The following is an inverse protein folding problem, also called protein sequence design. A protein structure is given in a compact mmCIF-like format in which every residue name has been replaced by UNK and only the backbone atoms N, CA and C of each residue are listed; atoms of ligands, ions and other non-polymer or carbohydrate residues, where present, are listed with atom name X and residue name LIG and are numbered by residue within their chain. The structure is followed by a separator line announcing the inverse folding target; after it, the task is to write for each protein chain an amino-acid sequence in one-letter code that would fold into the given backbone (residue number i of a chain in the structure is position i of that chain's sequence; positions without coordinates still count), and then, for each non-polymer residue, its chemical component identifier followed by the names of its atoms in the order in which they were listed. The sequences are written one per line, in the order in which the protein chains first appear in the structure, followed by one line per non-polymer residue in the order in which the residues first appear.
data_IF_959755461487
#
_entry.id   IF_959755461487
#
_cell.length_a   1.000
_cell.length_b   1.000
_cell.length_c   1.000
_cell.angle_alpha   90.00
_cell.angle_beta   90.00
_cell.angle_gamma   90.00
#
_symmetry.space_group_name_H-M   'P 1'
#
loop_
_entity.id
_entity.type
_entity.pdbx_description
1 polymer ?
#
# COMPACT_ATOMS: atom_id res chain seq x y z
N UNK A 1 7.93 -29.22 -11.38
CA UNK A 1 6.40 -28.57 -10.70
C UNK A 1 6.57 -28.42 -9.20
N UNK A 2 7.05 -29.62 -8.68
CA UNK A 2 6.55 -29.85 -6.88
C UNK A 2 7.81 -28.76 -6.54
N UNK A 3 9.04 -28.77 -7.29
CA UNK A 3 10.31 -27.84 -6.58
C UNK A 3 9.97 -26.27 -7.01
N UNK A 4 8.95 -26.05 -7.84
CA UNK A 4 9.00 -24.66 -8.33
C UNK A 4 7.74 -24.24 -7.42
N UNK A 5 6.80 -24.77 -7.10
CA UNK A 5 5.98 -24.16 -6.27
C UNK A 5 6.14 -24.21 -4.68
N UNK A 6 7.37 -25.06 -4.16
CA UNK A 6 7.94 -24.70 -2.59
C UNK A 6 8.61 -23.27 -2.89
N UNK A 7 9.09 -22.32 -4.12
CA UNK A 7 9.88 -21.40 -4.29
C UNK A 7 8.89 -20.33 -4.11
N UNK A 8 7.65 -20.70 -5.04
CA UNK A 8 6.29 -19.84 -5.33
C UNK A 8 5.95 -19.97 -3.53
N UNK A 9 6.01 -20.86 -3.08
CA UNK A 9 5.54 -21.02 -1.28
C UNK A 9 6.72 -19.93 -0.67
N UNK A 10 7.70 -19.70 -0.68
CA UNK A 10 8.59 -18.76 -0.62
C UNK A 10 8.26 -17.26 -0.50
N UNK A 11 7.84 -16.77 -1.74
CA UNK A 11 7.63 -15.44 -1.59
C UNK A 11 6.45 -15.20 -0.04
N UNK A 12 5.16 -15.62 -0.09
CA UNK A 12 4.01 -15.57 1.18
C UNK A 12 4.85 -15.45 1.79
N UNK A 13 6.01 -16.06 2.69
CA UNK A 13 7.02 -15.86 3.95
C UNK A 13 6.86 -14.45 4.09
N UNK A 14 7.63 -13.81 3.09
CA UNK A 14 7.46 -12.05 3.30
C UNK A 14 6.07 -11.66 3.36
N UNK A 15 5.08 -12.43 3.76
CA UNK A 15 3.65 -11.22 4.00
C UNK A 15 2.85 -12.33 4.92
N UNK A 16 3.39 -13.07 5.63
CA UNK A 16 2.94 -14.06 6.32
C UNK A 16 3.84 -14.29 7.73
N UNK A 17 3.33 -14.97 8.49
CA UNK A 17 4.08 -15.12 9.74
C UNK A 17 3.36 -16.60 10.63
N UNK A 18 4.32 -17.35 11.66
CA UNK A 18 3.65 -18.84 11.58
C UNK A 18 2.37 -18.90 12.34
N UNK A 19 1.90 -17.63 12.59
CA UNK A 19 0.76 -17.20 13.79
C UNK A 19 -0.54 -17.20 13.07
N UNK A 20 -0.48 -16.93 11.47
CA UNK A 20 -1.33 -16.38 11.02
C UNK A 20 -2.56 -17.99 10.65
N UNK A 21 -3.78 -17.22 10.79
CA UNK A 21 -5.17 -17.99 10.38
C UNK A 21 -5.39 -18.95 9.16
N UNK A 22 -5.65 -19.80 8.74
CA UNK A 22 -6.18 -20.14 7.58
C UNK A 22 -6.32 -19.38 6.87
N UNK A 23 -7.75 -18.47 7.16
CA UNK A 23 -8.78 -17.77 6.47
C UNK A 23 -7.85 -16.73 5.97
N UNK A 24 -6.95 -15.61 7.19
CA UNK A 24 -5.92 -14.92 6.91
C UNK A 24 -5.08 -15.18 5.43
N UNK A 25 -4.39 -16.66 5.75
CA UNK A 25 -3.58 -17.14 4.49
C UNK A 25 -4.16 -16.93 3.44
N UNK A 26 -5.36 -17.53 3.16
CA UNK A 26 -6.24 -17.64 2.20
C UNK A 26 -6.68 -16.19 1.38
N UNK A 27 -6.99 -15.62 1.80
CA UNK A 27 -7.41 -13.54 2.02
C UNK A 27 -5.85 -12.79 1.40
N UNK A 28 -4.83 -13.34 2.01
CA UNK A 28 -3.72 -12.68 1.19
C UNK A 28 -3.12 -13.22 0.28
N UNK A 29 -3.55 -14.54 0.05
CA UNK A 29 -2.91 -15.28 -1.54
C UNK A 29 -3.79 -14.58 -2.44
N UNK A 30 -5.21 -14.58 -2.00
CA UNK A 30 -6.35 -13.94 -2.91
C UNK A 30 -5.96 -12.26 -3.22
N UNK A 31 -5.49 -11.54 -2.31
CA UNK A 31 -5.03 -10.36 -2.84
C UNK A 31 -3.74 -10.36 -3.87
N UNK A 32 -2.54 -10.95 -3.26
CA UNK A 32 -1.44 -11.05 -4.19
C UNK A 32 -1.72 -11.66 -5.45
N UNK A 33 -2.69 -12.82 -5.90
CA UNK A 33 -3.07 -13.31 -6.98
C UNK A 33 -3.91 -12.24 -7.58
N UNK A 34 -4.54 -11.76 -6.75
CA UNK A 34 -5.14 -10.39 -7.79
C UNK A 34 -4.46 -9.24 -8.46
N UNK A 35 -3.44 -8.72 -7.28
CA UNK A 35 -2.05 -8.06 -8.28
C UNK A 35 -1.40 -8.46 -9.30
N UNK A 36 -1.22 -9.63 -8.95
CA UNK A 36 -0.40 -10.58 -10.91
C UNK A 36 -1.42 -10.27 -11.35
N UNK A 37 -3.08 -10.31 -11.45
CA UNK A 37 -3.91 -10.24 -12.57
C UNK A 37 -3.82 -8.66 -13.04
N UNK A 38 -4.01 -7.99 -12.01
CA UNK A 38 -3.85 -6.52 -12.75
C UNK A 38 -2.66 -6.45 -13.17
N UNK A 39 -1.43 -6.75 -12.98
CA UNK A 39 0.15 -6.79 -13.84
C UNK A 39 -0.33 -7.37 -15.60
N UNK A 40 -0.79 -8.21 -15.33
CA UNK A 40 -1.68 -9.12 -16.27
C UNK A 40 -1.89 -8.45 -17.56
N UNK A 41 -3.13 -7.89 -16.87
CA UNK A 41 -3.81 -6.96 -17.01
C UNK A 41 -3.56 -5.79 -18.14
N UNK A 42 -2.84 -4.76 -17.26
CA UNK A 42 -2.40 -4.25 -17.84
C UNK A 42 -1.14 -4.15 -18.90
N UNK A 43 -0.45 -5.29 -18.88
CA UNK A 43 0.16 -5.52 -19.98
C UNK A 43 -0.46 -6.22 -21.56
N UNK A 44 -1.23 -7.20 -21.13
CA UNK A 44 -2.37 -7.03 -22.39
C UNK A 44 -2.90 -6.54 -22.92
N UNK A 45 -3.57 -5.85 -22.03
CA UNK A 45 -4.34 -4.18 -22.64
C UNK A 45 -3.24 -3.00 -23.60
N UNK A 46 -1.89 -3.07 -23.14
CA UNK A 46 -1.25 -2.55 -23.07
C UNK A 46 -0.52 -2.87 -24.52
N UNK A 47 -0.28 -4.77 -24.58
CA UNK A 47 -0.13 -5.17 -26.02
C UNK A 47 -1.15 -4.81 -26.91
N UNK A 48 -2.38 -5.60 -26.97
CA UNK A 48 -3.41 -5.40 -27.63
C UNK A 48 -3.56 -4.48 -28.33
N UNK A 49 -4.02 -3.23 -27.46
CA UNK A 49 -3.95 -1.73 -27.55
C UNK A 49 -2.92 -0.99 -28.08
N UNK A 50 -1.56 -1.57 -28.33
CA UNK A 50 -0.44 -0.72 -28.60
C UNK A 50 -0.38 0.59 -27.77
N UNK A 51 -0.95 0.35 -26.46
CA UNK A 51 -0.90 1.45 -25.50
C UNK A 51 0.42 1.47 -24.87
N UNK A 52 1.27 2.10 -25.32
CA UNK A 52 2.85 1.90 -24.37
C UNK A 52 1.98 2.93 -22.74
N UNK A 53 1.10 3.77 -22.20
CA UNK A 53 0.70 4.02 -21.08
C UNK A 53 0.39 2.83 -20.42
N UNK A 54 -0.03 1.24 -20.48
CA UNK A 54 -0.45 0.39 -19.99
C UNK A 54 0.62 -0.20 -20.00
N UNK A 55 1.72 -0.28 -21.06
CA UNK A 55 2.63 -1.67 -20.66
C UNK A 55 3.82 -0.62 -19.48
N UNK A 56 3.74 0.72 -19.43
CA UNK A 56 4.29 1.62 -18.34
C UNK A 56 3.64 0.87 -17.13
N UNK A 57 1.96 0.98 -16.71
CA UNK A 57 1.31 0.73 -15.86
C UNK A 57 2.16 -0.83 -15.23
N UNK A 58 2.06 -1.65 -16.26
CA UNK A 58 2.44 -2.99 -15.69
C UNK A 58 3.44 -2.85 -15.17
N UNK A 59 4.50 -2.66 -16.19
CA UNK A 59 6.24 -2.31 -15.27
C UNK A 59 6.21 -1.84 -13.69
N UNK A 60 5.04 -0.30 -13.72
CA UNK A 60 5.05 -0.05 -12.26
C UNK A 60 4.61 -1.11 -11.62
N UNK A 61 3.70 -1.42 -11.68
CA UNK A 61 3.32 -2.64 -10.82
C UNK A 61 4.11 -3.60 -10.61
N UNK A 62 5.02 -3.92 -11.29
CA UNK A 62 6.34 -5.27 -11.36
C UNK A 62 7.18 -4.48 -10.17
N UNK A 63 7.28 -2.95 -10.49
CA UNK A 63 8.29 -2.54 -9.43
C UNK A 63 8.08 -2.21 -8.24
N UNK A 64 6.15 -2.07 -7.64
CA UNK A 64 5.92 -1.73 -6.62
C UNK A 64 6.18 -3.42 -6.25
N UNK A 65 5.55 -4.17 -6.51
CA UNK A 65 5.92 -5.27 -6.27
C UNK A 65 7.39 -6.26 -6.04
N UNK A 66 8.25 -5.93 -6.95
CA UNK A 66 9.66 -6.06 -6.00
C UNK A 66 10.38 -5.21 -5.29
N UNK A 67 10.00 -4.16 -5.05
CA UNK A 67 10.21 -3.00 -3.97
C UNK A 67 9.39 -4.13 -2.56
N UNK A 68 8.27 -4.60 -2.63
CA UNK A 68 7.47 -4.52 -1.09
C UNK A 68 8.46 -6.30 -0.74
N UNK A 69 8.51 -6.51 -1.88
CA UNK A 69 9.60 -7.70 -1.31
C UNK A 69 11.31 -8.19 -1.09
N UNK A 70 11.44 -6.91 -1.59
CA UNK A 70 13.25 -6.73 -1.19
C UNK A 70 13.61 -5.99 0.11
N UNK A 71 12.67 -5.09 -0.36
CA UNK A 71 12.80 -3.32 0.78
C UNK A 71 12.91 -3.83 2.42
N UNK A 72 11.71 -4.74 2.60
CA UNK A 72 12.33 -5.47 3.96
C UNK A 72 13.42 -6.39 4.32
N UNK A 73 14.04 -6.61 3.35
CA UNK A 73 15.04 -7.88 3.46
C UNK A 73 16.32 -6.84 3.95
N UNK A 74 16.71 -5.91 2.34
CA UNK A 74 17.35 -5.15 2.35
C UNK A 74 17.57 -4.11 3.89
N UNK A 75 16.70 -3.44 4.09
CA UNK A 75 16.67 -2.94 5.52
C UNK A 75 16.53 -3.50 6.67
N UNK A 76 16.11 -5.07 7.14
CA UNK A 76 16.77 -6.36 7.97
C UNK A 76 18.36 -6.29 8.18
N UNK A 77 19.06 -6.34 6.83
CA UNK A 77 20.19 -6.78 6.65
C UNK A 77 21.07 -5.26 6.77
N UNK A 78 20.89 -4.25 6.42
CA UNK A 78 21.34 -2.93 6.66
C UNK A 78 21.49 -2.60 8.49
N UNK A 79 22.79 -2.95 9.31
CA UNK A 79 22.87 -2.41 10.59
C UNK A 79 22.89 -0.58 10.58
N UNK A 80 22.85 -0.09 9.83
CA UNK A 80 22.70 1.51 9.61
C UNK A 80 21.19 1.99 9.55
N UNK A 81 19.82 0.95 9.06
CA UNK A 81 18.73 1.03 9.07
C UNK A 81 17.93 0.75 10.35
N UNK A 82 18.79 -0.19 10.68
CA UNK A 82 18.21 -0.89 12.38
C UNK A 82 17.91 0.23 13.74
N UNK A 83 19.08 1.23 12.95
CA UNK A 83 19.15 2.06 14.31
C UNK A 83 18.24 3.75 14.04
N UNK A 84 17.48 2.98 12.73
CA UNK A 84 16.70 4.62 12.41
C UNK A 84 15.23 4.58 11.65
N UNK A 85 14.36 3.27 12.19
CA UNK A 85 13.02 2.45 11.67
C UNK A 85 12.48 4.27 10.93
N UNK A 86 12.37 5.36 11.51
CA UNK A 86 11.19 6.24 11.06
C UNK A 86 11.80 6.44 9.43
N UNK A 87 13.09 6.98 9.04
CA UNK A 87 13.54 7.38 8.45
C UNK A 87 13.55 6.19 7.03
N UNK A 88 13.17 4.92 7.08
CA UNK A 88 13.44 3.51 6.36
C UNK A 88 11.47 3.53 6.18
N UNK A 89 10.91 4.15 7.22
CA UNK A 89 9.30 4.04 6.78
C UNK A 89 9.09 5.48 5.92
N UNK A 90 10.15 6.34 6.02
CA UNK A 90 9.44 7.93 5.27
C UNK A 90 10.04 7.03 3.55
N UNK A 91 10.64 6.77 3.65
CA UNK A 91 11.68 6.28 2.22
C UNK A 91 10.47 5.63 1.53
N UNK A 92 9.59 4.10 2.36
CA UNK A 92 9.15 2.89 1.82
C UNK A 92 7.47 3.82 1.56
N UNK A 93 7.06 4.88 2.63
CA UNK A 93 5.97 5.87 1.93
C UNK A 93 6.62 6.52 0.63
N UNK A 94 7.69 7.25 0.78
CA UNK A 94 7.92 8.21 -0.70
C UNK A 94 7.85 7.21 -1.79
N UNK A 95 8.34 6.43 -1.86
CA UNK A 95 8.48 5.21 -2.96
C UNK A 95 6.47 4.48 -3.07
N UNK A 96 6.07 4.42 -2.27
CA UNK A 96 4.75 3.73 -2.74
C UNK A 96 3.88 5.00 -3.65
N UNK A 97 4.34 6.36 -2.59
CA UNK A 97 3.24 7.69 -3.23
C UNK A 97 3.45 8.07 -4.26
N UNK A 98 4.92 7.51 -4.83
CA UNK A 98 6.20 7.62 -6.25
C UNK A 98 5.13 7.28 -7.17
N UNK A 99 5.33 5.54 -6.89
CA UNK A 99 4.71 4.36 -7.90
C UNK A 99 3.28 4.79 -8.06
N UNK A 100 2.81 4.76 -7.41
CA UNK A 100 1.05 5.19 -7.27
C UNK A 100 0.24 6.24 -7.75
N UNK A 101 1.33 7.20 -7.43
CA UNK A 101 0.86 8.52 -8.43
C UNK A 101 0.96 8.79 -9.78
N UNK A 102 1.94 8.09 -9.63
CA UNK A 102 2.83 7.83 -11.21
C UNK A 102 1.91 7.04 -12.00
N UNK A 103 1.44 5.69 -11.14
CA UNK A 103 0.30 5.20 -11.79
C UNK A 103 -1.17 5.49 -12.13
N UNK A 104 -1.49 6.54 -11.18
CA UNK A 104 -2.71 7.52 -11.77
C UNK A 104 -2.86 8.35 -12.07
N UNK A 105 -1.21 9.14 -12.13
CA UNK A 105 -1.24 10.30 -13.38
C UNK A 105 -1.05 9.83 -14.95
N UNK A 106 -0.82 8.67 -15.19
CA UNK A 106 -0.36 8.15 -16.35
C UNK A 106 -1.67 7.45 -16.98
N UNK A 107 -2.49 6.78 -15.94
CA UNK A 107 -4.25 6.67 -16.50
C UNK A 107 -5.21 7.90 -16.57
N UNK A 108 -4.62 9.19 -16.42
CA UNK A 108 -5.28 10.39 -16.81
C UNK A 108 -6.38 10.53 -15.08
N UNK A 109 -5.56 10.00 -14.25
CA UNK A 109 -6.31 10.36 -13.08
C UNK A 109 -5.44 11.79 -12.13
N UNK A 110 -5.21 11.71 -10.73
CA UNK A 110 -4.95 12.23 -9.82
C UNK A 110 -6.08 12.50 -8.77
N UNK A 111 -5.52 13.12 -7.36
CA UNK A 111 -6.73 12.89 -6.26
C UNK A 111 -7.75 13.51 -6.78
N UNK A 112 -8.79 12.00 -6.84
CA UNK A 112 -9.99 12.53 -7.50
C UNK A 112 -10.14 13.32 -9.06
N UNK A 113 -9.39 12.89 -9.70
CA UNK A 113 -9.55 13.93 -10.88
C UNK A 113 -8.96 15.07 -10.80
N UNK A 114 -8.29 15.83 -9.86
CA UNK A 114 -8.11 17.49 -9.49
C UNK A 114 -6.98 17.73 -9.35
N UNK A 115 -5.69 17.19 -9.79
CA UNK A 115 -4.31 17.54 -9.48
C UNK A 115 -3.87 17.95 -11.08
N UNK A 116 -3.12 18.86 -10.73
CA UNK A 116 -2.68 19.89 -12.04
C UNK A 116 -1.60 19.07 -12.44
N UNK A 117 -0.88 18.07 -11.81
CA UNK A 117 0.56 17.30 -12.26
C UNK A 117 0.92 15.92 -11.07
N UNK A 118 1.90 15.73 -11.42
CA UNK A 118 2.03 14.73 -10.21
C UNK A 118 2.81 14.92 -9.11
N UNK A 119 3.91 16.33 -9.28
CA UNK A 119 4.08 16.86 -8.36
C UNK A 119 3.13 17.50 -6.91
N UNK A 120 1.68 18.09 -7.79
CA UNK A 120 0.73 18.30 -6.76
C UNK A 120 0.08 17.05 -6.13
N UNK A 121 0.07 16.13 -6.95
CA UNK A 121 -0.23 15.03 -6.16
C UNK A 121 0.51 14.47 -5.11
N UNK A 122 1.88 14.37 -5.65
CA UNK A 122 2.61 13.86 -4.24
C UNK A 122 2.56 14.61 -3.06
N UNK A 123 2.47 16.03 -3.82
CA UNK A 123 2.67 17.09 -2.37
C UNK A 123 1.19 16.46 -1.35
N UNK A 124 0.46 16.17 -1.89
CA UNK A 124 -0.92 15.87 -0.93
C UNK A 124 -0.87 14.02 -0.39
N UNK A 125 -0.33 13.65 -1.55
CA UNK A 125 -0.13 11.98 -1.34
C UNK A 125 0.62 11.64 -0.42
N UNK A 126 1.43 11.82 -0.35
CA UNK A 126 3.07 11.91 0.64
C UNK A 126 2.32 11.98 1.90
N UNK A 127 2.17 13.18 2.46
CA UNK A 127 1.39 13.49 4.05
C UNK A 127 0.38 12.69 4.14
N UNK A 128 -0.70 12.34 3.10
CA UNK A 128 -1.64 11.01 3.33
C UNK A 128 -1.05 10.14 3.63
N UNK A 129 -0.06 9.37 3.00
CA UNK A 129 0.53 8.03 3.05
C UNK A 129 1.25 7.77 4.64
N UNK A 130 1.68 9.04 5.01
CA UNK A 130 2.32 9.04 6.17
C UNK A 130 1.72 9.36 7.38
N UNK A 131 0.32 10.02 7.30
CA UNK A 131 -0.93 10.10 7.93
C UNK A 131 -1.28 8.72 8.18
N UNK A 132 -1.63 7.69 7.07
CA UNK A 132 -2.81 6.20 7.22
C UNK A 132 -1.74 5.13 7.77
N UNK A 133 -0.16 5.39 7.50
CA UNK A 133 0.64 4.51 8.02
C UNK A 133 1.08 4.66 9.49
N UNK A 134 0.44 5.78 10.15
CA UNK A 134 0.92 6.69 11.61
C UNK A 134 -0.62 5.84 12.26
N UNK A 135 -1.47 5.71 11.39
CA UNK A 135 -2.60 5.54 12.29
C UNK A 135 -2.41 3.89 12.12
N UNK A 136 -2.01 3.70 11.16
CA UNK A 136 -1.90 2.05 10.82
C UNK A 136 -0.62 1.28 12.32
N UNK A 137 0.18 2.04 12.39
CA UNK A 137 0.89 2.01 13.44
C UNK A 137 0.60 2.03 14.86
N UNK A 138 0.09 3.43 14.98
CA UNK A 138 -1.03 3.37 16.33
C UNK A 138 -2.32 2.48 16.92
N UNK A 139 -2.49 2.02 15.99
CA UNK A 139 -3.58 0.97 15.76
C UNK A 139 -3.08 0.10 16.22
N UNK A 140 -2.37 -0.59 15.78
CA UNK A 140 -1.07 -1.98 15.68
C UNK A 140 -0.48 -1.89 17.10
N UNK A 141 -0.30 -0.78 17.88
CA UNK A 141 0.04 -0.46 18.98
C UNK A 141 -0.73 -1.28 20.32
N UNK A 142 -1.96 -0.76 19.61
CA UNK A 142 -3.25 -0.34 20.99
C UNK A 142 -3.92 -2.44 20.66
N UNK A 143 -4.32 -2.62 19.37
CA UNK A 143 -4.49 -4.32 19.15
C UNK A 143 -3.24 -4.49 18.09
N UNK A 144 -2.48 -5.49 19.36
CA UNK A 144 -1.36 -6.15 18.14
C UNK A 144 -2.22 -6.86 17.08
N UNK A 145 -1.46 -6.87 16.09
CA UNK A 145 -1.94 -7.81 14.46
C UNK A 145 -0.87 -8.58 13.71
N UNK A 146 -1.12 -9.60 13.48
CA UNK A 146 -0.05 -10.50 12.84
C UNK A 146 0.20 -9.61 11.29
N UNK A 147 1.23 -10.22 10.86
CA UNK A 147 1.61 -9.68 9.92
C UNK A 147 0.77 -9.51 8.84
N UNK A 148 0.28 -11.13 8.52
CA UNK A 148 -0.72 -11.30 7.20
C UNK A 148 -2.14 -10.38 7.70
N UNK A 149 -2.48 -10.17 8.82
CA UNK A 149 -3.86 -9.52 9.60
C UNK A 149 -3.28 -8.39 9.43
N UNK A 150 -2.42 -7.50 9.44
CA UNK A 150 -1.72 -6.20 8.69
C UNK A 150 -1.77 -5.60 7.99
N UNK A 151 -1.50 -6.60 6.56
CA UNK A 151 -1.33 -6.61 5.21
C UNK A 151 -2.88 -6.39 4.96
N UNK A 152 -3.09 -7.94 4.96
CA UNK A 152 -4.97 -7.53 4.52
C UNK A 152 -5.87 -6.20 5.02
N UNK A 153 -5.80 -5.68 6.28
CA UNK A 153 -5.98 -4.52 6.33
C UNK A 153 -5.92 -3.48 6.00
N UNK A 154 -4.53 -3.24 5.65
CA UNK A 154 -3.69 -2.06 5.01
C UNK A 154 -4.44 -2.33 3.67
N UNK A 155 -4.96 -3.18 3.25
CA UNK A 155 -5.79 -3.65 1.63
C UNK A 155 -6.67 -3.63 1.69
N UNK A 156 -7.54 -3.91 2.47
CA UNK A 156 -8.84 -3.47 3.05
C UNK A 156 -9.03 -1.95 3.24
N UNK A 157 -8.06 -1.64 4.00
CA UNK A 157 -8.47 0.10 4.11
C UNK A 157 -7.99 0.72 2.86
N UNK A 158 -7.58 0.50 2.20
CA UNK A 158 -7.21 1.47 0.80
C UNK A 158 -8.48 1.26 -0.15
N UNK A 159 -8.81 0.15 -0.16
CA UNK A 159 -10.04 -0.68 -1.10
C UNK A 159 -11.18 0.26 -0.33
N UNK A 160 -11.33 0.66 0.72
CA UNK A 160 -12.72 1.43 1.70
C UNK A 160 -12.29 2.73 0.97
N UNK A 161 -11.25 3.36 1.18
CA UNK A 161 -10.99 4.67 0.58
C UNK A 161 -11.46 5.04 -0.80
N UNK A 162 -10.60 4.08 -1.61
CA UNK A 162 -10.56 4.83 -3.11
C UNK A 162 -12.33 4.23 -3.73
N UNK A 163 -13.04 2.83 -3.35
CA UNK A 163 -14.08 2.69 -3.82
C UNK A 163 -14.94 3.12 -3.43
N UNK A 164 -15.41 3.16 -1.67
CA UNK A 164 -16.38 3.37 -1.29
C UNK A 164 -16.47 4.90 -0.47
N UNK A 165 -15.32 5.86 -0.89
CA UNK A 165 -14.85 6.94 -0.11
C UNK A 165 -14.90 7.94 -1.61
N UNK A 166 -14.05 7.70 -2.29
CA UNK A 166 -13.99 8.51 -3.47
C UNK A 166 -15.02 8.00 -4.64
N UNK A 167 -15.72 6.76 -4.45
CA UNK A 167 -16.93 6.69 -5.47
C UNK A 167 -16.07 6.01 -6.60
N UNK A 168 -14.98 5.72 -6.75
CA UNK A 168 -13.62 5.02 -7.95
C UNK A 168 -14.25 3.97 -8.59
N UNK A 169 -15.64 3.53 -8.17
CA UNK A 169 -16.00 2.28 -8.86
C UNK A 169 -15.48 1.76 -10.32
N UNK A 170 -15.25 2.75 -11.48
CA UNK A 170 -14.61 2.53 -12.77
C UNK A 170 -13.12 1.96 -12.25
N UNK A 171 -12.97 2.15 -11.28
CA UNK A 171 -10.87 2.22 -10.72
C UNK A 171 -11.25 0.03 -10.44
N UNK A 172 -12.46 -0.49 -10.05
CA UNK A 172 -12.89 -1.45 -8.94
C UNK A 172 -12.12 -2.78 -10.08
N UNK A 173 -11.31 -2.63 -11.26
CA UNK A 173 -10.17 -3.57 -11.84
C UNK A 173 -9.11 -3.01 -10.92
N UNK A 174 -8.80 -1.63 -10.61
CA UNK A 174 -7.45 -1.92 -9.76
C UNK A 174 -7.48 -2.11 -8.57
N UNK A 175 -7.40 -3.07 -8.05
CA UNK A 175 -7.00 -2.99 -6.63
C UNK A 175 -6.56 -1.78 -6.25
N UNK A 176 -6.98 -0.48 -6.17
CA UNK A 176 -6.25 0.58 -5.11
C UNK A 176 -5.49 -0.20 -4.15
N UNK A 177 -6.43 -1.07 -3.13
CA UNK A 177 -6.35 -2.27 -1.87
C UNK A 177 -4.61 -2.41 -2.06
N UNK A 178 -4.70 -3.27 -3.29
CA UNK A 178 -3.57 -3.56 -3.42
C UNK A 178 -2.02 -3.03 -3.30
N UNK A 179 -2.18 -1.91 -3.48
CA UNK A 179 -0.72 -0.79 -3.46
C UNK A 179 -0.39 -0.37 -1.51
N UNK A 180 -2.08 -0.20 -0.90
CA UNK A 180 -1.88 -0.09 0.47
C UNK A 180 -2.12 -1.22 1.04
N UNK A 181 -2.25 -2.64 0.57
CA UNK A 181 -2.02 -3.92 1.31
C UNK A 181 -0.61 -3.72 1.19
N UNK A 182 0.43 -3.74 -0.16
CA UNK A 182 1.59 -4.11 -0.15
C UNK A 182 2.58 -2.48 0.68
N UNK A 183 1.99 -1.47 1.38
CA UNK A 183 2.25 -0.17 2.31
C UNK A 183 2.01 -0.95 3.66
N UNK A 184 0.97 -1.77 4.24
CA UNK A 184 0.95 -2.47 5.40
C UNK A 184 1.83 -3.38 5.19
N UNK A 185 2.50 -4.22 3.97
CA UNK A 185 3.35 -5.02 4.32
C UNK A 185 4.75 -4.41 5.20
N UNK A 186 5.27 -3.40 4.43
CA UNK A 186 6.73 -2.90 4.38
C UNK A 186 6.05 -1.70 5.69
N UNK A 187 5.36 -1.69 6.28
CA UNK A 187 5.24 -1.10 7.85
C UNK A 187 4.90 -2.85 8.90
N UNK A 188 4.34 -3.51 8.59
CA UNK A 188 4.36 -5.11 9.46
C UNK A 188 5.68 -5.78 9.33
N UNK A 189 6.74 -4.94 8.31
CA UNK A 189 8.58 -5.55 8.55
C UNK A 189 8.81 -4.81 9.89
N UNK A 190 8.58 -3.40 9.64
CA UNK A 190 8.97 -2.50 11.19
C UNK A 190 7.88 -2.57 12.42
N UNK A 191 7.13 -3.56 12.52
CA UNK A 191 6.65 -3.64 13.21
C UNK A 191 6.69 -5.17 14.21
N UNK A 192 7.02 -4.86 15.75
CA UNK A 192 7.48 -6.13 15.96
C UNK A 192 6.83 -7.19 15.83
N UNK A 193 6.89 -8.41 15.80
CA UNK A 193 6.15 -9.74 15.60
C UNK A 193 5.83 -10.09 16.75
N UNK A 194 4.04 -10.01 16.66
CA UNK A 194 3.24 -10.79 17.68
C UNK A 194 3.42 -12.39 17.68
N UNK A 195 3.45 -12.51 18.73
CA UNK A 195 3.67 -14.66 19.31
C UNK A 195 1.89 -14.81 18.93
N UNK A 196 1.50 -13.91 19.85
CA UNK A 196 0.01 -14.26 20.22
C UNK A 196 -1.16 -13.16 19.79
N UNK A 197 -1.40 -13.00 18.51
CA UNK A 197 -2.07 -11.92 18.07
C UNK A 197 -3.30 -11.77 18.78
N UNK A 198 -4.36 -10.95 18.94
CA UNK A 198 -5.57 -11.11 19.38
C UNK A 198 -6.62 -11.27 18.45
N UNK A 199 -7.75 -11.93 18.63
CA UNK A 199 -8.21 -11.69 16.77
C UNK A 199 -8.88 -10.62 16.73
N UNK A 200 -8.94 -10.82 15.35
CA UNK A 200 -9.51 -9.24 15.21
C UNK A 200 -11.38 -9.11 15.17
N UNK A 201 -11.27 -8.54 15.99
CA UNK A 201 -12.66 -8.07 16.71
C UNK A 201 -13.35 -6.57 15.83
N UNK A 202 -14.56 -6.67 15.56
CA UNK A 202 -14.85 -5.52 15.08
C UNK A 202 -14.79 -4.15 15.64
N UNK A 203 -14.50 -3.90 17.09
CA UNK A 203 -14.20 -3.12 17.89
C UNK A 203 -12.84 -2.26 17.16
N UNK A 204 -11.70 -3.24 17.24
CA UNK A 204 -10.09 -2.80 16.41
C UNK A 204 -10.78 -2.68 15.12
N UNK A 205 -11.21 -3.12 14.15
CA UNK A 205 -11.18 -3.08 12.63
C UNK A 205 -11.76 -1.40 12.99
N UNK A 206 -12.63 -0.79 13.90
CA UNK A 206 -13.56 0.22 14.39
C UNK A 206 -12.08 1.53 14.34
N UNK A 207 -11.63 0.64 15.26
CA UNK A 207 -10.48 1.91 16.16
C UNK A 207 -9.42 2.26 14.99
N UNK A 208 -8.86 1.05 14.16
CA UNK A 208 -7.68 0.90 13.14
C UNK A 208 -8.43 1.95 12.06
N UNK A 209 -9.91 1.70 11.45
CA UNK A 209 -10.25 2.40 10.45
C UNK A 209 -10.78 3.65 10.99
N UNK A 210 -10.70 4.18 12.04
CA UNK A 210 -10.76 5.45 12.36
C UNK A 210 -9.53 6.24 12.81
N UNK A 211 -8.87 5.69 13.08
CA UNK A 211 -7.60 6.23 13.27
C UNK A 211 -6.89 6.60 11.82
N UNK A 212 -6.61 5.78 10.85
CA UNK A 212 -6.12 5.76 9.59
C UNK A 212 -7.31 6.81 9.11
N UNK A 213 -8.87 6.54 9.18
CA UNK A 213 -9.25 8.14 7.92
C UNK A 213 -8.55 9.15 8.71
N UNK A 214 -8.87 9.54 10.35
CA UNK A 214 -8.46 10.98 10.82
C UNK A 214 -6.99 11.83 10.51
N UNK A 215 -6.01 10.63 10.54
CA UNK A 215 -4.38 10.94 10.46
C UNK A 215 -4.33 11.20 8.54
N UNK A 216 -5.07 10.03 7.93
CA UNK A 216 -5.46 10.87 6.05
C UNK A 216 -5.88 11.89 6.34
N UNK A 217 -7.12 12.47 6.99
CA UNK A 217 -7.31 13.75 6.49
C UNK A 217 -6.43 14.72 6.83
N UNK A 218 -6.05 14.63 8.25
CA UNK A 218 -4.80 15.45 8.62
C UNK A 218 -4.02 15.60 7.62
N UNK A 219 -3.09 14.43 7.23
CA UNK A 219 -2.35 14.66 5.93
C UNK A 219 -3.22 15.01 4.74
N UNK A 220 -4.11 14.83 4.11
CA UNK A 220 -4.83 15.88 3.23
C UNK A 220 -4.61 16.99 3.35
N UNK A 221 -4.95 17.47 4.45
CA UNK A 221 -5.01 19.05 4.58
C UNK A 221 -3.47 19.44 5.22
N UNK A 222 -2.41 18.70 5.16
CA UNK A 222 -1.03 19.37 5.69
C UNK A 222 -0.45 19.42 3.99
N UNK A 223 -0.75 18.30 3.59
CA UNK A 223 -0.50 18.49 2.06
C UNK A 223 -1.03 19.06 0.81
N UNK A 224 -2.54 20.22 0.68
CA UNK A 224 -2.92 21.17 0.43
C UNK A 224 -2.53 22.60 1.00
N UNK A 225 -1.80 22.64 2.59
CA UNK A 225 -0.94 23.39 2.81
C UNK A 225 -0.01 24.02 2.30
N UNK A 226 1.06 22.68 2.52
CA UNK A 226 2.24 22.60 1.59
C UNK A 226 2.02 23.00 0.36
N UNK A 227 1.39 22.65 -0.80
CA UNK A 227 1.12 23.22 -2.44
C UNK A 227 0.95 24.85 -1.77
N UNK A 228 -0.14 25.17 -1.30
CA UNK A 228 0.12 26.58 -1.42
C UNK A 228 0.97 27.71 -1.33
N UNK A 229 1.59 26.61 -0.09
CA UNK A 229 3.11 27.59 0.04
C UNK A 229 3.95 27.17 -0.56
N UNK A 230 4.14 25.86 -1.51
CA UNK A 230 4.91 26.16 -2.84
C UNK A 230 4.76 27.07 -3.31
N UNK A 231 3.56 27.67 -3.28
CA UNK A 231 3.29 28.74 -5.02
C UNK A 231 2.38 27.98 -5.93
N UNK A 232 1.56 26.59 -5.28
CA UNK A 232 0.80 26.18 -6.08
C UNK A 232 -0.56 26.46 -5.86
N UNK A 233 -1.14 26.74 -7.15
CA UNK A 233 -2.23 27.34 -6.87
C UNK A 233 -3.47 26.48 -6.67
N UNK A 234 -4.33 27.20 -5.89
CA UNK A 234 -5.48 25.76 -5.00
C UNK A 234 -6.31 26.39 -6.53
N UNK A 235 -7.19 25.00 -5.83
CA UNK A 235 -8.37 24.91 -7.37
C UNK A 235 -9.38 25.36 -6.81
#
# INVERSE_FOLDING_TARGET
MVRDLSRFLHFLDAFSSSVETRGVLLFMRFVLLWFWLDVLLFLLLGLFEYSIRNIFSSGILLLVWLVALTLPRVFRKLEGFGSHPGFTYLLAVLLMALFEETLVTLNGGGLGGRATGLAHDLTIAVPVFVGVGTGFYLAHRMAPMSRGAFFLFGALFGFFIEIVLNGAWSGLVLLGGGAMGLYGMILSAHTPVVERPSPLGVKKVLIVTFLGTMFMLVGAVAGDTLWRLAGGSPL
#
